data_IF_386104338259
#
_entry.id   IF_386104338259
#
_cell.length_a   1.000
_cell.length_b   1.000
_cell.length_c   1.000
_cell.angle_alpha   90.00
_cell.angle_beta   90.00
_cell.angle_gamma   90.00
#
_symmetry.space_group_name_H-M   'P 1'
#
loop_
_entity.id
_entity.type
_entity.pdbx_description
1 polymer ?
#
# COMPACT_ATOMS: atom_id res chain seq x y z
N UNK A 1 -9.24 12.79 -12.81
CA UNK A 1 -9.06 11.34 -11.94
C UNK A 1 -9.56 10.48 -12.95
N UNK A 2 -10.84 10.60 -13.25
CA UNK A 2 -11.73 9.38 -14.32
C UNK A 2 -10.97 9.04 -15.47
N UNK A 3 -10.34 9.94 -16.33
CA UNK A 3 -9.12 9.59 -17.60
C UNK A 3 -8.00 9.07 -17.29
N UNK A 4 -7.78 9.16 -16.43
CA UNK A 4 -6.25 8.38 -15.71
C UNK A 4 -6.22 7.00 -15.12
N UNK A 5 -7.89 7.12 -14.47
CA UNK A 5 -8.20 5.53 -14.19
C UNK A 5 -8.19 4.69 -15.17
N UNK A 6 -8.81 5.55 -16.58
CA UNK A 6 -9.23 4.48 -17.81
C UNK A 6 -8.00 3.91 -18.33
N UNK A 7 -6.97 4.98 -18.19
CA UNK A 7 -5.61 4.86 -18.86
C UNK A 7 -4.94 3.22 -17.96
N UNK A 8 -5.58 3.33 -16.73
CA UNK A 8 -4.70 2.23 -15.67
C UNK A 8 -5.37 1.35 -16.22
N UNK A 9 -6.43 1.44 -16.59
CA UNK A 9 -7.29 0.19 -16.79
C UNK A 9 -6.71 -0.79 -18.16
N UNK A 10 -6.25 0.40 -18.79
CA UNK A 10 -6.13 -0.08 -20.56
C UNK A 10 -4.99 -0.08 -20.51
N UNK A 11 -3.81 -0.01 -19.79
CA UNK A 11 -2.41 -0.01 -19.33
C UNK A 11 -2.56 -1.99 -18.93
N UNK A 12 -3.33 -2.11 -17.70
CA UNK A 12 -3.53 -3.52 -16.88
C UNK A 12 -3.87 -4.39 -17.99
N UNK A 13 -5.19 -3.60 -19.06
CA UNK A 13 -5.61 -4.67 -19.96
C UNK A 13 -4.02 -5.75 -20.79
N UNK A 14 -3.78 -4.09 -21.51
CA UNK A 14 -2.84 -4.36 -22.47
C UNK A 14 -1.53 -4.51 -22.71
N UNK A 15 -0.99 -3.39 -21.51
CA UNK A 15 0.37 -3.96 -21.46
C UNK A 15 0.75 -3.92 -19.91
N UNK A 16 0.59 -5.68 -18.94
CA UNK A 16 0.67 -5.70 -17.77
C UNK A 16 2.07 -5.11 -17.20
N UNK A 17 3.36 -5.45 -18.46
CA UNK A 17 4.25 -5.08 -18.14
C UNK A 17 4.96 -4.11 -17.75
N UNK A 18 4.17 -3.25 -18.01
CA UNK A 18 4.48 -1.45 -17.61
C UNK A 18 4.19 -1.62 -16.40
N UNK A 19 4.03 -2.09 -15.40
CA UNK A 19 3.84 -2.04 -13.72
C UNK A 19 5.60 -2.54 -13.35
N UNK A 20 5.68 -3.52 -13.82
CA UNK A 20 7.32 -3.90 -13.62
C UNK A 20 8.23 -2.79 -14.13
N UNK A 21 8.18 -2.40 -15.84
CA UNK A 21 8.99 -1.49 -16.18
C UNK A 21 8.68 0.09 -15.41
N UNK A 22 7.89 0.61 -14.81
CA UNK A 22 7.59 1.37 -13.85
C UNK A 22 8.18 1.51 -12.47
N UNK A 23 7.99 0.58 -11.80
CA UNK A 23 8.99 0.47 -10.98
C UNK A 23 10.41 0.11 -10.94
N UNK A 24 10.84 -0.16 -12.51
CA UNK A 24 12.45 -0.56 -12.45
C UNK A 24 13.06 0.84 -13.23
N UNK A 25 12.17 1.90 -13.67
CA UNK A 25 12.08 3.29 -13.85
C UNK A 25 12.60 4.19 -13.03
N UNK A 26 11.25 4.45 -11.83
CA UNK A 26 10.99 4.83 -10.59
C UNK A 26 12.82 5.26 -10.17
N UNK A 27 12.46 6.87 -9.84
CA UNK A 27 13.44 6.96 -8.81
C UNK A 27 13.33 7.00 -7.75
N UNK A 28 13.95 6.40 -7.07
CA UNK A 28 14.25 5.77 -5.52
C UNK A 28 14.33 7.48 -4.48
N UNK A 29 14.32 6.84 -3.38
CA UNK A 29 14.26 8.36 -2.23
C UNK A 29 15.68 7.99 -2.19
N UNK A 30 15.92 9.42 -2.03
CA UNK A 30 17.37 10.01 -1.19
C UNK A 30 17.78 9.19 0.10
N UNK A 31 16.71 8.94 0.93
CA UNK A 31 16.70 8.29 2.42
C UNK A 31 14.95 8.99 2.44
N UNK A 32 14.77 7.76 3.56
CA UNK A 32 13.45 7.74 4.35
C UNK A 32 12.63 8.67 5.04
N UNK A 33 13.68 9.96 5.41
CA UNK A 33 13.74 10.73 6.32
C UNK A 33 13.72 11.85 6.20
N UNK A 34 14.12 11.66 4.59
CA UNK A 34 13.96 13.28 4.12
C UNK A 34 15.27 14.07 4.25
N UNK A 35 15.02 15.07 3.89
CA UNK A 35 16.26 16.51 4.76
C UNK A 35 15.67 16.92 5.61
N UNK A 36 14.74 16.25 6.22
CA UNK A 36 14.08 17.34 7.55
C UNK A 36 14.42 16.09 8.55
N UNK A 37 15.18 14.95 8.61
CA UNK A 37 15.62 13.94 9.27
C UNK A 37 14.14 13.23 10.16
N UNK A 38 12.75 13.67 9.56
CA UNK A 38 11.78 12.87 10.43
C UNK A 38 11.09 12.16 8.77
N UNK A 39 9.98 11.24 9.21
CA UNK A 39 9.11 10.28 8.16
C UNK A 39 7.98 10.74 7.95
N UNK A 40 7.29 11.22 6.91
CA UNK A 40 5.84 10.93 7.03
C UNK A 40 5.47 9.90 6.06
N UNK A 41 4.73 9.20 6.33
CA UNK A 41 4.48 7.61 4.83
C UNK A 41 2.89 7.88 4.99
N UNK A 42 1.88 7.90 3.52
CA UNK A 42 0.52 8.04 3.68
C UNK A 42 0.39 6.52 3.96
N UNK A 43 -0.66 5.88 4.24
CA UNK A 43 -0.74 4.88 4.53
C UNK A 43 -2.40 4.82 3.98
N UNK A 44 -2.64 3.59 3.08
CA UNK A 44 -3.38 3.37 2.59
C UNK A 44 -4.08 1.76 2.10
N UNK A 45 -3.29 0.98 3.24
CA UNK A 45 -3.34 -0.46 3.03
C UNK A 45 -4.96 -0.99 3.40
N UNK A 46 -5.68 0.09 4.07
CA UNK A 46 -6.95 -0.46 4.92
C UNK A 46 -7.97 -1.27 3.55
N UNK A 47 -8.57 -0.45 2.39
CA UNK A 47 -9.45 -1.48 1.58
C UNK A 47 -9.30 -3.07 1.66
N UNK A 48 -7.95 -3.27 1.80
CA UNK A 48 -7.45 -4.85 1.09
C UNK A 48 -8.11 -5.71 2.57
N UNK A 49 -8.22 -4.96 4.01
CA UNK A 49 -8.92 -5.53 5.21
C UNK A 49 -10.46 -5.33 5.22
N UNK A 50 -11.10 -5.11 4.35
CA UNK A 50 -12.35 -4.99 4.61
C UNK A 50 -12.70 -3.45 5.49
N UNK A 51 -11.74 -2.58 5.27
CA UNK A 51 -11.70 -1.37 6.32
C UNK A 51 -12.14 -0.11 5.32
N UNK A 52 -13.10 0.66 5.05
CA UNK A 52 -13.48 1.67 4.05
C UNK A 52 -13.40 2.48 4.98
N UNK A 53 -13.76 2.84 5.97
CA UNK A 53 -14.41 4.03 6.68
C UNK A 53 -13.38 4.85 7.30
N UNK A 54 -13.62 6.10 6.97
CA UNK A 54 -12.83 7.63 7.39
C UNK A 54 -13.93 8.37 8.64
N UNK A 55 -13.21 9.09 9.43
CA UNK A 55 -14.28 9.95 10.03
C UNK A 55 -15.76 9.55 10.35
N UNK A 56 -16.64 10.39 9.39
CA UNK A 56 -17.87 10.05 9.62
C UNK A 56 -18.42 9.23 8.52
N UNK A 57 -17.98 9.29 7.35
CA UNK A 57 -18.02 8.64 6.33
C UNK A 57 -17.43 6.58 6.15
N UNK A 58 -18.68 5.73 6.94
CA UNK A 58 -18.17 4.36 6.43
C UNK A 58 -17.91 4.13 5.21
N UNK A 59 -17.81 4.73 3.88
CA UNK A 59 -17.54 4.49 2.71
C UNK A 59 -16.86 5.45 2.02
N UNK A 60 -15.88 6.00 2.70
CA UNK A 60 -14.73 6.81 2.50
C UNK A 60 -13.29 6.31 1.58
N UNK A 61 -13.51 5.25 1.79
CA UNK A 61 -12.27 4.96 0.70
C UNK A 61 -12.76 3.29 -0.12
N UNK A 62 -14.39 3.95 -0.74
CA UNK A 62 -14.82 2.57 -1.42
C UNK A 62 -14.34 3.11 -2.65
N UNK A 63 -14.73 3.78 -3.62
CA UNK A 63 -14.07 4.56 -4.34
C UNK A 63 -13.04 4.55 -4.99
N UNK A 64 -12.59 3.36 -5.55
CA UNK A 64 -10.49 3.41 -6.28
C UNK A 64 -10.51 4.98 -6.19
N UNK A 65 -11.22 5.47 -7.45
CA UNK A 65 -10.49 6.79 -8.12
C UNK A 65 -10.44 7.96 -7.23
N UNK A 66 -11.20 8.23 -6.63
CA UNK A 66 -11.27 9.11 -5.51
C UNK A 66 -10.29 9.02 -4.49
N UNK A 67 -10.03 7.66 -3.72
CA UNK A 67 -8.62 7.01 -3.04
C UNK A 67 -7.62 7.31 -3.63
N UNK A 68 -7.16 7.25 -5.24
CA UNK A 68 -6.25 7.23 -5.38
C UNK A 68 -5.76 8.78 -6.09
N UNK A 69 -6.86 9.67 -6.35
CA UNK A 69 -7.00 11.61 -6.23
C UNK A 69 -6.34 11.86 -5.12
N UNK A 70 -6.99 11.66 -4.17
CA UNK A 70 -6.33 12.07 -2.45
C UNK A 70 -4.98 11.10 -2.16
N UNK A 71 -4.61 10.33 -2.52
CA UNK A 71 -3.58 9.99 -2.70
C UNK A 71 -2.38 10.84 -3.75
N UNK A 72 -2.04 10.74 -4.50
CA UNK A 72 -1.67 11.96 -5.34
C UNK A 72 -1.42 13.24 -4.63
N UNK A 73 -2.94 13.96 -4.36
CA UNK A 73 -2.30 15.12 -3.82
C UNK A 73 -0.97 14.99 -1.98
N UNK A 74 -1.59 13.81 -2.31
CA UNK A 74 -1.43 13.77 -0.33
C UNK A 74 0.59 13.91 -0.67
N UNK A 75 0.42 12.78 -1.34
CA UNK A 75 2.20 12.74 -2.28
C UNK A 75 2.89 14.01 -2.97
N UNK A 76 1.98 14.61 -3.24
CA UNK A 76 2.48 16.16 -3.39
C UNK A 76 2.87 16.98 -2.40
N UNK A 77 2.52 16.72 -1.53
CA UNK A 77 2.80 17.82 -0.23
C UNK A 77 4.15 18.05 0.30
N UNK A 78 4.79 18.61 0.42
CA UNK A 78 6.64 18.84 0.73
C UNK A 78 6.27 18.51 2.50
N UNK A 79 7.25 17.66 2.49
CA UNK A 79 7.15 16.83 3.99
C UNK A 79 6.56 15.40 4.13
N UNK A 80 5.77 15.00 2.88
CA UNK A 80 5.08 13.40 2.86
C UNK A 80 6.09 12.71 2.45
N UNK A 81 7.14 11.94 2.99
CA UNK A 81 8.30 11.17 2.32
C UNK A 81 7.79 9.91 1.45
N UNK A 82 6.94 8.97 1.97
CA UNK A 82 6.68 8.13 0.91
C UNK A 82 5.36 7.72 1.18
N UNK A 83 5.10 6.55 0.87
CA UNK A 83 3.78 5.92 0.90
C UNK A 83 3.85 4.27 1.18
N UNK A 84 2.75 3.88 2.05
CA UNK A 84 2.63 2.62 1.93
C UNK A 84 1.22 1.96 1.73
N UNK A 85 0.97 1.08 1.03
CA UNK A 85 0.16 0.18 0.48
C UNK A 85 0.07 -1.20 -0.48
N UNK A 86 -1.46 -1.66 -0.53
CA UNK A 86 -1.02 -3.08 -0.76
C UNK A 86 -0.88 -3.07 -2.81
N UNK A 87 -0.49 -4.41 -3.11
CA UNK A 87 0.29 -4.40 -4.67
C UNK A 87 -0.62 -3.43 -5.66
N UNK A 88 -2.65 -3.56 -5.55
CA UNK A 88 -3.14 -2.83 -6.31
C UNK A 88 -2.81 -1.37 -5.89
N UNK A 89 -2.88 -1.00 -5.21
CA UNK A 89 -2.82 0.93 -4.60
C UNK A 89 -1.11 1.16 -5.28
N UNK A 90 0.04 0.06 -4.82
CA UNK A 90 1.49 0.92 -5.03
C UNK A 90 1.29 0.30 -6.80
N UNK A 91 0.93 -0.13 -7.29
CA UNK A 91 1.06 -0.50 -8.80
C UNK A 91 0.45 0.62 -9.47
N UNK A 92 -0.43 1.16 -9.10
CA UNK A 92 -1.28 2.24 -9.81
C UNK A 92 -1.02 3.37 -9.53
N UNK A 93 0.00 4.05 -8.46
CA UNK A 93 0.53 4.93 -8.04
C UNK A 93 1.69 4.67 -8.95
N UNK A 94 2.46 3.47 -9.69
CA UNK A 94 4.17 3.53 -9.74
C UNK A 94 3.26 4.13 -11.53
N UNK A 95 2.02 3.42 -12.25
CA UNK A 95 1.56 3.70 -13.16
C UNK A 95 1.23 5.17 -13.32
N UNK A 96 0.85 5.54 -12.42
CA UNK A 96 0.24 7.75 -11.87
C UNK A 96 1.95 7.85 -12.56
N UNK A 97 2.99 7.28 -12.01
CA UNK A 97 4.81 8.06 -12.15
C UNK A 97 4.43 8.79 -11.11
N UNK A 98 3.77 9.07 -9.77
CA UNK A 98 4.08 9.71 -8.81
C UNK A 98 4.79 8.90 -7.20
N UNK A 99 5.63 8.30 -7.47
CA UNK A 99 6.48 7.08 -6.55
C UNK A 99 7.87 7.83 -6.83
N UNK A 100 8.23 8.75 -7.77
CA UNK A 100 9.65 9.15 -7.87
C UNK A 100 10.14 10.01 -6.47
N UNK A 101 11.17 9.55 -5.81
CA UNK A 101 11.91 10.47 -4.83
C UNK A 101 11.23 9.56 -3.53
N UNK A 102 9.62 8.97 -3.82
CA UNK A 102 9.44 8.17 -2.19
C UNK A 102 10.07 7.10 -1.94
N UNK A 103 9.98 7.06 -0.83
CA UNK A 103 9.98 5.58 -0.12
C UNK A 103 8.54 4.95 -0.34
N UNK A 104 8.70 3.67 -0.57
CA UNK A 104 7.54 2.53 -0.51
C UNK A 104 7.26 1.46 0.30
N UNK A 105 6.22 1.23 0.72
CA UNK A 105 6.14 0.65 1.49
C UNK A 105 5.16 -0.78 1.54
N UNK A 106 5.46 -1.86 1.07
CA UNK A 106 4.41 -3.41 0.52
C UNK A 106 3.59 -3.33 1.71
N UNK A 107 2.46 -3.77 1.88
CA UNK A 107 1.72 -4.51 2.89
C UNK A 107 1.65 -5.51 2.30
N UNK A 108 2.20 -6.70 3.80
CA UNK A 108 2.35 -8.00 3.29
C UNK A 108 1.27 -8.52 4.03
N UNK A 109 0.17 -8.76 5.23
CA UNK A 109 -0.31 -9.33 5.69
C UNK A 109 -1.98 -8.52 5.40
N UNK A 110 -3.12 -9.57 5.06
CA UNK A 110 -4.35 -8.60 5.12
C UNK A 110 -5.86 -9.50 5.33
N UNK A 111 -5.25 -11.03 5.78
CA UNK A 111 -6.47 -11.99 5.49
C UNK A 111 -7.02 -11.98 6.68
N UNK A 112 -6.62 -10.97 7.97
CA UNK A 112 -7.39 -11.07 9.32
C UNK A 112 -8.68 -9.69 8.93
N UNK A 113 -9.74 -9.92 8.31
CA UNK A 113 -10.72 -9.14 7.64
C UNK A 113 -11.60 -8.61 8.63
N UNK A 114 -11.43 -7.32 8.76
CA UNK A 114 -12.43 -6.43 9.96
C UNK A 114 -13.55 -6.98 10.30
N UNK A 115 -13.89 -7.51 11.51
CA UNK A 115 -15.20 -7.65 11.79
C UNK A 115 -15.44 -9.20 11.75
N UNK A 116 -14.12 -10.10 11.01
CA UNK A 116 -14.74 -11.23 10.71
C UNK A 116 -14.50 -11.91 12.48
N UNK A 117 -14.72 -13.38 12.16
CA UNK A 117 -14.64 -14.03 13.66
C UNK A 117 -13.11 -15.01 13.59
N UNK A 118 -12.47 -14.54 12.39
CA UNK A 118 -10.60 -14.87 12.33
C UNK A 118 -9.66 -13.54 12.35
N UNK A 119 -10.19 -12.48 12.56
CA UNK A 119 -9.33 -11.48 12.20
C UNK A 119 -7.87 -11.44 13.00
N UNK A 120 -7.86 -12.21 13.79
CA UNK A 120 -6.54 -11.94 14.76
C UNK A 120 -5.67 -13.08 13.65
N UNK A 121 -6.33 -14.22 12.78
CA UNK A 121 -5.51 -14.98 12.09
C UNK A 121 -5.31 -14.28 10.47
N UNK A 122 -4.43 -13.05 10.72
CA UNK A 122 -4.16 -12.46 9.58
C UNK A 122 -2.78 -12.60 9.02
N UNK A 123 -2.90 -13.74 7.96
CA UNK A 123 -1.75 -14.68 7.10
C UNK A 123 -1.28 -13.35 6.18
N UNK A 124 -0.46 -14.07 5.70
CA UNK A 124 0.66 -13.09 4.31
C UNK A 124 -0.60 -13.52 3.12
N UNK A 125 -1.22 -12.33 2.72
CA UNK A 125 -1.66 -12.47 0.97
C UNK A 125 -1.54 -11.35 0.32
N UNK A 126 -0.37 -10.12 0.57
CA UNK A 126 0.16 -9.25 -0.02
C UNK A 126 1.54 -9.33 -0.50
N UNK A 127 2.55 -7.78 -0.61
CA UNK A 127 3.34 -8.39 -0.99
C UNK A 127 4.44 -9.56 0.17
N UNK A 128 5.44 -10.11 -0.91
CA UNK A 128 6.05 -11.14 0.01
C UNK A 128 7.71 -10.13 -0.53
N UNK A 129 8.54 -10.34 0.38
CA UNK A 129 10.48 -9.99 0.77
C UNK A 129 10.69 -10.16 -0.68
N UNK A 130 10.55 -11.49 -1.74
CA UNK A 130 10.87 -10.86 -2.32
C UNK A 130 10.56 -10.41 -3.89
N UNK A 131 9.58 -9.69 -4.11
CA UNK A 131 8.26 -9.02 -4.83
C UNK A 131 8.77 -7.99 -4.49
N UNK A 132 8.89 -7.63 -2.83
CA UNK A 132 9.01 -5.82 -2.29
C UNK A 132 10.94 -5.58 -3.03
N UNK A 133 11.42 -6.63 -2.91
CA UNK A 133 13.16 -6.73 -3.28
C UNK A 133 13.47 -6.13 -5.12
N UNK A 134 12.45 -6.99 -5.64
CA UNK A 134 12.24 -6.94 -7.03
C UNK A 134 11.47 -5.67 -7.90
N UNK A 135 10.68 -5.35 -7.24
CA UNK A 135 10.13 -3.93 -7.00
C UNK A 135 11.02 -2.48 -6.77
N UNK A 136 12.07 -2.94 -5.88
CA UNK A 136 12.65 -1.88 -5.47
C UNK A 136 12.28 -1.00 -4.61
N UNK A 137 10.95 -1.54 -3.83
CA UNK A 137 10.58 -0.82 -2.60
C UNK A 137 11.49 -1.29 -1.80
N UNK A 138 11.17 -0.11 -0.44
CA UNK A 138 12.30 0.67 0.63
C UNK A 138 11.68 -0.34 1.58
N UNK A 139 10.60 -0.90 1.44
CA UNK A 139 10.50 -2.12 2.27
C UNK A 139 9.17 -2.94 2.89
N UNK A 140 9.01 -3.90 3.55
CA UNK A 140 7.63 -4.60 3.73
C UNK A 140 7.12 -4.10 5.10
N UNK A 141 5.74 -4.22 5.22
CA UNK A 141 4.94 -3.67 6.44
C UNK A 141 4.06 -5.05 7.36
N UNK A 142 4.28 -5.02 8.56
CA UNK A 142 2.79 -6.15 8.22
C UNK A 142 2.19 -5.52 9.38
N UNK A 143 0.79 -6.02 10.17
CA UNK A 143 0.21 -5.70 10.81
C UNK A 143 0.32 -6.69 12.12
N UNK A 144 0.82 -6.44 12.61
CA UNK A 144 0.69 -7.82 14.08
C UNK A 144 -0.08 -7.85 15.30
N UNK A 145 -0.66 -7.97 15.33
CA UNK A 145 -2.00 -7.69 16.43
C UNK A 145 -1.65 -9.24 17.15
N UNK A 146 -1.25 -8.63 18.70
CA UNK A 146 -1.15 -9.78 19.79
C UNK A 146 -2.17 -9.33 20.95
N UNK A 147 -3.62 -10.65 20.39
CA UNK A 147 -4.14 -10.50 21.07
C UNK A 147 -4.18 -11.57 22.53
N UNK A 148 -3.95 -11.43 23.56
CA UNK A 148 -3.43 -12.52 24.93
C UNK A 148 -4.64 -13.58 25.18
N UNK A 149 -5.69 -13.34 24.56
CA UNK A 149 -6.42 -14.38 24.82
C UNK A 149 -6.94 -14.97 23.37
N UNK A 150 -6.30 -14.84 22.39
CA UNK A 150 -6.99 -15.26 21.34
C UNK A 150 -6.06 -16.23 20.75
N UNK A 151 -6.18 -17.90 20.59
CA UNK A 151 -5.87 -19.26 20.43
C UNK A 151 -4.74 -18.82 18.82
N UNK A 152 -5.27 -17.39 18.08
CA UNK A 152 -4.38 -17.75 16.50
C UNK A 152 -2.97 -16.69 16.52
N UNK A 153 -2.72 -16.06 18.40
CA UNK A 153 -1.50 -15.02 18.16
C UNK A 153 -0.50 -15.62 17.90
N UNK A 154 -0.19 -17.24 18.79
CA UNK A 154 1.16 -17.78 18.72
C UNK A 154 1.52 -17.92 17.46
N UNK A 155 0.57 -18.77 16.57
CA UNK A 155 0.44 -18.86 15.11
C UNK A 155 1.24 -17.71 14.40
N UNK A 156 0.40 -16.51 14.48
CA UNK A 156 0.35 -15.10 13.52
C UNK A 156 2.08 -14.57 14.08
N UNK A 157 2.52 -14.71 15.36
CA UNK A 157 3.56 -14.36 16.05
C UNK A 157 5.26 -15.03 15.12
N UNK A 158 4.57 -16.13 14.64
CA UNK A 158 5.72 -17.26 14.11
C UNK A 158 5.37 -17.61 12.68
N UNK A 159 4.38 -17.03 11.88
CA UNK A 159 3.94 -16.86 10.40
C UNK A 159 3.97 -15.90 9.63
N UNK A 160 3.66 -15.05 10.43
CA UNK A 160 3.68 -13.73 9.36
C UNK A 160 4.14 -12.20 9.90
#
# INVERSE_FOLDING_TARGET
>A
MAARVTEIVQTRVHNPEAIVQAAKQRVPAPSVVGEHGRVMIIAADHPARGSLGAGGDPMAMADRGDLLDRLCRALERPGVTGVMGTADILEDLLLLGVLDGKSVFGSMNRTGLAGSTFEIDDRFTGYDAETIAAMGFDGGKTLTRIALEDAATPSVLENT
#
